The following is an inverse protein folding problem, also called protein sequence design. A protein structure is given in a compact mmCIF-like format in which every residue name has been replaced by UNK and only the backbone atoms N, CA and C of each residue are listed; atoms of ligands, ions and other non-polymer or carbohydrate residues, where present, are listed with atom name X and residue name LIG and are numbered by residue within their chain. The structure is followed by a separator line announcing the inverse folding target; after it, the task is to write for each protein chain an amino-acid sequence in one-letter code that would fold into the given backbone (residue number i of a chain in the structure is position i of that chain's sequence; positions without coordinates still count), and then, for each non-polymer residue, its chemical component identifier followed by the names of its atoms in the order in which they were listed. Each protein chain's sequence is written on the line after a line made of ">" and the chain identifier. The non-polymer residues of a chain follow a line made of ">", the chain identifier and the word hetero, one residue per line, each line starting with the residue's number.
data_IF_587137235068
#
_entry.id   IF_587137235068
#
_cell.length_a   1.000
_cell.length_b   1.000
_cell.length_c   1.000
_cell.angle_alpha   90.00
_cell.angle_beta   90.00
_cell.angle_gamma   90.00
#
_symmetry.space_group_name_H-M   'P 1'
#
loop_
_entity.id
_entity.type
_entity.pdbx_description
1 polymer ?
#
# COMPACT_ATOMS: atom_id res chain seq x y z
N UNK A 1 -25.05 -8.47 11.81
CA UNK A 1 -25.50 -8.50 10.25
C UNK A 1 -26.62 -9.40 9.78
N UNK A 2 -27.86 -9.55 9.21
CA UNK A 2 -28.73 -10.22 8.59
C UNK A 2 -27.78 -10.45 7.29
N UNK A 3 -28.23 -12.26 7.12
CA UNK A 3 -27.86 -12.82 6.44
C UNK A 3 -28.37 -12.30 4.58
N UNK A 4 -28.17 -11.85 3.61
CA UNK A 4 -28.41 -11.30 2.42
C UNK A 4 -29.35 -12.88 1.91
N UNK A 5 -30.65 -12.31 1.77
CA UNK A 5 -31.56 -13.36 1.14
C UNK A 5 -31.74 -13.15 -0.44
N UNK A 6 -32.08 -14.12 -0.89
CA UNK A 6 -32.43 -14.28 -2.67
C UNK A 6 -34.10 -13.41 -2.81
N UNK A 7 -34.23 -12.78 -3.40
CA UNK A 7 -35.22 -12.38 -3.81
C UNK A 7 -36.08 -12.94 -4.61
N UNK A 8 -37.71 -12.81 -4.88
CA UNK A 8 -38.45 -13.61 -5.47
C UNK A 8 -37.70 -13.55 -7.09
N UNK A 9 -37.46 -12.41 -7.69
CA UNK A 9 -36.49 -12.41 -8.86
C UNK A 9 -35.63 -13.02 -8.98
N UNK A 10 -35.04 -13.83 -7.71
CA UNK A 10 -33.60 -14.42 -8.00
C UNK A 10 -32.27 -13.39 -8.01
N UNK A 11 -32.82 -12.21 -7.70
CA UNK A 11 -31.81 -11.07 -7.32
C UNK A 11 -31.02 -11.13 -5.93
N UNK A 12 -30.08 -10.83 -5.81
CA UNK A 12 -29.74 -9.81 -4.27
C UNK A 12 -29.32 -8.58 -4.36
N UNK A 13 -30.55 -8.06 -3.15
CA UNK A 13 -29.95 -6.26 -2.73
C UNK A 13 -28.96 -6.57 -1.24
N UNK A 14 -27.98 -5.59 -1.79
CA UNK A 14 -26.74 -5.71 -0.31
C UNK A 14 -26.64 -4.03 -0.46
N UNK A 15 -26.59 -3.30 0.15
CA UNK A 15 -26.44 -1.58 0.71
C UNK A 15 -26.96 -1.09 -0.52
N UNK A 16 -28.11 -1.38 -1.36
CA UNK A 16 -29.02 -0.45 -2.40
C UNK A 16 -28.38 -1.15 -3.44
N UNK A 17 -27.56 -1.96 -3.93
CA UNK A 17 -26.90 -2.09 -5.07
C UNK A 17 -27.92 -3.37 -5.54
N UNK A 18 -28.03 -3.54 -6.61
CA UNK A 18 -28.69 -5.55 -6.84
C UNK A 18 -27.48 -6.44 -8.16
N UNK A 19 -27.76 -7.37 -7.55
CA UNK A 19 -26.59 -8.35 -7.79
C UNK A 19 -27.21 -9.60 -8.33
N UNK A 20 -26.88 -10.07 -9.68
CA UNK A 20 -27.53 -11.84 -9.60
C UNK A 20 -26.92 -12.14 -8.96
N UNK A 21 -25.68 -12.50 -8.84
CA UNK A 21 -24.98 -13.96 -7.62
C UNK A 21 -24.73 -12.55 -6.50
N UNK A 22 -24.64 -13.63 -5.17
CA UNK A 22 -24.19 -13.18 -4.10
C UNK A 22 -22.22 -13.78 -4.10
N UNK A 23 -21.72 -14.36 -4.69
CA UNK A 23 -20.63 -14.87 -4.97
C UNK A 23 -20.68 -15.14 -6.04
N UNK A 24 -19.07 -15.12 -6.43
CA UNK A 24 -18.61 -14.79 -7.79
C UNK A 24 -17.16 -14.95 -7.35
N UNK A 25 -16.48 -14.86 -9.03
CA UNK A 25 -15.32 -14.77 -9.59
C UNK A 25 -15.06 -13.18 -9.14
N UNK A 26 -13.24 -13.20 -8.76
CA UNK A 26 -12.66 -11.91 -8.88
C UNK A 26 -12.76 -10.85 -9.99
N UNK A 27 -13.38 -10.86 -11.33
CA UNK A 27 -14.01 -10.61 -12.10
C UNK A 27 -15.39 -10.45 -12.42
N UNK A 28 -16.23 -11.25 -12.08
CA UNK A 28 -17.82 -10.91 -11.78
C UNK A 28 -17.95 -9.50 -10.54
N UNK A 29 -16.79 -9.94 -9.51
CA UNK A 29 -17.07 -8.83 -8.44
C UNK A 29 -16.94 -7.28 -9.05
N UNK A 30 -15.54 -7.28 -9.66
CA UNK A 30 -15.24 -6.28 -10.52
C UNK A 30 -16.17 -5.20 -11.59
N UNK A 31 -16.66 -6.16 -11.77
CA UNK A 31 -18.02 -5.79 -13.30
C UNK A 31 -18.78 -5.32 -12.50
N UNK A 32 -19.26 -6.01 -11.11
CA UNK A 32 -20.67 -5.32 -10.49
C UNK A 32 -21.70 -6.64 -10.36
N UNK A 33 -21.75 -7.75 -11.35
CA UNK A 33 -22.25 -9.30 -11.19
C UNK A 33 -22.43 -9.99 -10.21
N UNK A 34 -21.57 -10.20 -9.34
CA UNK A 34 -21.57 -10.87 -7.98
C UNK A 34 -21.13 -9.69 -7.18
N UNK A 35 -21.77 -9.73 -6.02
CA UNK A 35 -21.79 -8.77 -4.57
C UNK A 35 -20.43 -8.86 -4.28
N UNK A 36 -19.69 -10.26 -3.66
CA UNK A 36 -18.55 -10.97 -2.82
C UNK A 36 -17.77 -12.39 -3.85
N UNK A 37 -16.84 -12.48 -3.78
CA UNK A 37 -16.21 -13.40 -3.72
C UNK A 37 -16.39 -14.62 -2.83
N UNK A 38 -16.40 -16.11 -3.05
CA UNK A 38 -16.08 -17.15 -2.38
C UNK A 38 -15.25 -16.94 -0.85
N UNK A 39 -14.42 -16.09 -1.08
CA UNK A 39 -13.31 -15.36 -0.05
C UNK A 39 -13.81 -14.36 0.53
N UNK A 40 -14.91 -13.62 0.38
CA UNK A 40 -15.80 -12.56 1.20
C UNK A 40 -14.60 -11.51 0.36
N UNK A 41 -13.70 -11.53 -0.54
CA UNK A 41 -13.69 -9.81 -1.48
C UNK A 41 -15.22 -9.19 -1.87
N UNK A 42 -15.16 -7.64 -1.68
CA UNK A 42 -15.99 -7.24 -2.21
C UNK A 42 -15.20 -6.39 -3.24
N UNK A 43 -16.12 -5.78 -3.94
CA UNK A 43 -15.62 -4.53 -5.32
C UNK A 43 -14.35 -3.61 -4.25
N UNK A 44 -15.07 -2.98 -3.20
CA UNK A 44 -13.49 -1.95 -2.82
C UNK A 44 -12.22 -2.84 -2.37
N UNK A 45 -12.47 -4.28 -2.04
CA UNK A 45 -11.53 -4.83 -1.45
C UNK A 45 -10.68 -5.19 -2.86
N UNK A 46 -10.90 -5.17 -3.83
CA UNK A 46 -10.11 -5.59 -5.02
C UNK A 46 -10.14 -4.61 -6.15
N UNK A 47 -8.05 -4.84 -6.99
CA UNK A 47 -8.13 -3.62 -7.89
C UNK A 47 -7.71 -4.54 -9.47
N UNK A 48 -7.41 -3.46 -10.30
CA UNK A 48 -6.51 -3.87 -11.12
C UNK A 48 -5.22 -3.89 -11.20
N UNK A 49 -4.49 -4.27 -11.13
CA UNK A 49 -2.87 -4.30 -11.34
C UNK A 49 -1.76 -3.83 -12.57
N UNK A 50 -1.27 -3.28 -12.95
CA UNK A 50 -0.75 -3.05 -14.25
C UNK A 50 -0.28 -4.07 -15.06
N UNK A 51 -0.40 -4.90 -14.79
CA UNK A 51 -0.18 -6.07 -15.36
C UNK A 51 -1.87 -7.18 -15.85
N UNK A 52 -2.70 -6.08 -16.09
CA UNK A 52 -4.03 -6.17 -16.11
C UNK A 52 -4.80 -7.74 -15.34
N UNK A 53 -4.13 -7.62 -13.82
CA UNK A 53 -4.88 -8.73 -13.25
C UNK A 53 -5.50 -8.32 -12.20
N UNK A 54 -6.88 -8.54 -11.78
CA UNK A 54 -7.94 -8.37 -10.91
C UNK A 54 -7.45 -9.09 -9.47
N UNK A 55 -6.32 -8.38 -8.42
CA UNK A 55 -6.08 -8.48 -7.13
C UNK A 55 -6.02 -8.47 -5.99
N UNK A 56 -6.25 -8.52 -4.75
CA UNK A 56 -6.86 -8.09 -3.92
C UNK A 56 -5.90 -6.53 -3.33
N UNK A 57 -6.81 -5.46 -3.05
CA UNK A 57 -6.06 -4.54 -2.57
C UNK A 57 -4.77 -4.53 -1.40
N UNK A 58 -5.19 -4.65 -0.49
CA UNK A 58 -4.42 -5.18 0.55
C UNK A 58 -3.35 -5.79 0.56
N UNK A 59 -3.10 -7.06 -0.46
CA UNK A 59 -1.94 -7.80 -0.53
C UNK A 59 -1.22 -7.01 -1.38
N UNK A 60 -1.36 -6.24 -2.51
CA UNK A 60 -1.30 -5.63 -3.35
C UNK A 60 -0.12 -4.46 -2.50
N UNK A 61 -0.83 -3.48 -1.71
CA UNK A 61 -0.58 -2.74 -0.84
C UNK A 61 0.81 -3.22 0.14
N UNK A 62 0.34 -4.06 0.76
CA UNK A 62 1.49 -5.01 1.59
C UNK A 62 3.09 -5.05 0.86
N UNK A 63 2.59 -5.57 -0.45
CA UNK A 63 3.64 -6.30 -0.62
C UNK A 63 4.87 -5.25 -1.31
N UNK A 64 3.87 -3.79 -1.78
CA UNK A 64 4.71 -3.23 -2.39
C UNK A 64 5.13 -2.22 -0.70
N UNK A 65 4.83 -1.98 -0.16
CA UNK A 65 5.18 -1.06 1.17
C UNK A 65 6.49 -2.15 2.00
N UNK A 66 6.28 -3.80 1.65
CA UNK A 66 6.74 -4.50 3.06
C UNK A 66 8.51 -4.56 2.23
N UNK A 67 8.32 -4.77 0.88
CA UNK A 67 9.58 -5.15 -0.31
C UNK A 67 10.96 -6.27 0.82
N UNK A 68 9.74 -7.50 1.08
CA UNK A 68 10.65 -8.65 2.01
C UNK A 68 12.13 -9.11 1.71
N UNK A 69 12.10 -9.14 0.31
CA UNK A 69 13.65 -9.42 -0.15
C UNK A 69 14.51 -8.75 -0.09
N UNK A 70 14.33 -7.73 -0.17
CA UNK A 70 15.11 -6.14 -0.16
C UNK A 70 15.45 -6.36 1.42
N UNK A 71 14.73 -6.38 2.05
CA UNK A 71 14.59 -6.02 3.99
C UNK A 71 15.05 -6.93 4.21
N UNK A 72 14.77 -8.52 3.55
CA UNK A 72 16.09 -9.66 4.40
C UNK A 72 17.66 -9.66 3.49
N UNK A 73 17.55 -8.83 2.64
CA UNK A 73 19.48 -8.45 2.08
C UNK A 73 19.20 -9.39 0.16
N UNK A 74 17.75 -9.95 -0.26
CA UNK A 74 17.72 -10.35 -1.27
C UNK A 74 17.68 -9.54 -2.48
N UNK A 75 18.21 -9.44 -3.53
CA UNK A 75 17.98 -8.75 -4.81
C UNK A 75 17.95 -9.38 -6.12
N UNK A 76 18.04 -8.85 -7.39
CA UNK A 76 18.11 -9.74 -8.25
C UNK A 76 19.50 -8.73 -9.19
N UNK A 77 20.68 -9.58 -10.28
CA UNK A 77 21.36 -9.26 -10.78
C UNK A 77 21.35 -9.39 -12.08
N UNK A 78 20.64 -8.51 -13.25
CA UNK A 78 20.55 -8.59 -14.84
C UNK A 78 21.74 -9.54 -15.13
N UNK A 79 21.64 -10.57 -15.89
CA UNK A 79 22.49 -11.56 -16.30
C UNK A 79 23.39 -12.64 -15.12
N UNK A 80 22.80 -12.56 -14.57
CA UNK A 80 22.67 -13.71 -13.31
C UNK A 80 21.36 -14.30 -12.81
N UNK A 81 21.16 -15.67 -13.15
CA UNK A 81 20.01 -16.57 -12.28
C UNK A 81 20.30 -16.90 -11.12
N UNK A 82 19.27 -16.62 -10.11
CA UNK A 82 19.12 -17.12 -8.84
C UNK A 82 18.90 -15.79 -7.95
N UNK A 83 19.39 -15.49 -6.54
CA UNK A 83 19.15 -14.91 -5.75
C UNK A 83 20.71 -14.17 -5.26
N UNK A 84 20.92 -12.95 -5.24
CA UNK A 84 21.99 -12.27 -5.01
C UNK A 84 21.77 -11.44 -3.52
N UNK A 85 22.65 -12.30 -2.81
CA UNK A 85 22.39 -11.68 -1.36
C UNK A 85 22.90 -10.24 -1.02
N UNK A 86 22.80 -9.39 -0.68
CA UNK A 86 23.31 -8.15 -0.71
C UNK A 86 23.65 -7.63 0.60
N UNK A 87 24.91 -7.18 0.94
CA UNK A 87 25.38 -7.20 2.37
C UNK A 87 24.49 -6.21 3.31
N UNK A 88 23.89 -6.63 4.36
CA UNK A 88 23.17 -5.07 5.04
C UNK A 88 24.67 -4.33 4.97
N UNK A 89 23.92 -2.79 4.83
CA UNK A 89 25.07 -2.05 4.91
C UNK A 89 24.77 -1.99 6.60
N UNK A 90 25.61 -1.87 7.61
CA UNK A 90 25.99 -1.98 9.12
C UNK A 90 26.07 -0.53 9.05
N UNK A 91 24.95 0.18 9.45
CA UNK A 91 24.93 1.46 9.65
C UNK A 91 26.23 2.17 10.16
N UNK A 92 26.74 3.44 9.28
CA UNK A 92 28.18 3.54 9.77
C UNK A 92 27.77 4.12 12.00
N UNK A 93 28.89 3.84 11.71
CA UNK A 93 28.38 4.10 13.69
C UNK A 93 28.71 5.36 13.68
N UNK A 94 27.74 6.43 13.67
CA UNK A 94 28.01 7.53 13.51
C UNK A 94 29.30 8.25 15.07
N UNK A 95 30.31 7.92 14.05
CA UNK A 95 31.23 8.94 14.71
C UNK A 95 31.06 9.88 15.32
N UNK A 96 30.55 10.26 17.01
CA UNK A 96 30.42 11.43 17.51
C UNK A 96 31.48 12.63 17.20
N UNK A 97 31.62 13.12 15.91
CA UNK A 97 32.10 14.14 15.33
C UNK A 97 31.30 15.42 16.55
N UNK A 98 32.70 15.80 17.58
CA UNK A 98 32.32 16.98 18.44
C UNK A 98 32.02 17.99 17.34
N UNK A 99 31.43 18.22 16.45
CA UNK A 99 31.11 19.77 15.87
C UNK A 99 30.02 20.84 16.33
N UNK A 100 30.97 21.70 17.61
CA UNK A 100 30.13 22.60 18.37
C UNK A 100 29.67 23.64 16.92
N UNK A 101 28.26 24.06 17.84
CA UNK A 101 27.66 24.94 17.19
C UNK A 101 28.26 26.20 17.97
N UNK A 102 29.21 26.78 17.41
CA UNK A 102 29.27 27.99 17.31
C UNK A 102 27.77 29.17 17.05
N UNK A 103 27.19 29.60 18.36
CA UNK A 103 26.09 30.49 18.24
C UNK A 103 26.93 31.66 18.04
N UNK A 104 26.21 32.13 16.38
CA UNK A 104 26.01 33.76 16.23
C UNK A 104 25.67 34.85 16.76
N UNK A 105 25.95 35.70 17.59
CA UNK A 105 25.13 36.00 17.93
C UNK A 105 24.26 37.18 17.11
N UNK A 106 23.27 37.00 16.59
CA UNK A 106 22.47 38.07 15.86
C UNK A 106 22.25 39.75 16.12
N UNK A 107 23.63 40.54 15.84
CA UNK A 107 23.48 41.85 16.38
C UNK A 107 22.55 42.52 15.90
N UNK A 108 21.90 43.01 16.89
CA UNK A 108 20.47 43.96 16.74
C UNK A 108 20.79 45.38 16.09
N UNK A 109 19.90 45.61 15.01
CA UNK A 109 20.27 46.65 14.01
C UNK A 109 19.77 47.99 14.87
N UNK A 110 20.90 49.12 15.04
CA UNK A 110 20.82 50.22 15.66
C UNK A 110 19.28 50.79 15.32
N UNK A 111 18.75 51.25 16.61
CA UNK A 111 17.20 52.20 16.59
C UNK A 111 17.97 53.62 16.34
N UNK A 112 17.92 54.15 15.20
CA UNK A 112 18.84 56.08 15.25
C UNK A 112 17.30 56.39 15.46
N UNK A 113 17.17 56.83 16.59
CA UNK A 113 16.08 58.29 16.71
C UNK A 113 16.65 59.52 15.94
N UNK A 114 15.94 60.42 15.56
CA UNK A 114 15.75 61.37 14.53
C UNK A 114 14.61 61.97 14.16
N UNK A 115 14.11 62.81 14.30
CA UNK A 115 13.73 64.24 14.71
C UNK A 115 12.28 64.62 15.12
#
# INVERSE_FOLDING_TARGET
>A
MKRPVRSADGTYTVKGCVYKELFGSREQVYNGTAYKTTGGLTKDDILMNSKGRIVSSKKFETATKEQRLKKHGYSAKKGKFGYVKTEKKHGYSAKKGKFGYVKTEKKRPNKRENK
#
